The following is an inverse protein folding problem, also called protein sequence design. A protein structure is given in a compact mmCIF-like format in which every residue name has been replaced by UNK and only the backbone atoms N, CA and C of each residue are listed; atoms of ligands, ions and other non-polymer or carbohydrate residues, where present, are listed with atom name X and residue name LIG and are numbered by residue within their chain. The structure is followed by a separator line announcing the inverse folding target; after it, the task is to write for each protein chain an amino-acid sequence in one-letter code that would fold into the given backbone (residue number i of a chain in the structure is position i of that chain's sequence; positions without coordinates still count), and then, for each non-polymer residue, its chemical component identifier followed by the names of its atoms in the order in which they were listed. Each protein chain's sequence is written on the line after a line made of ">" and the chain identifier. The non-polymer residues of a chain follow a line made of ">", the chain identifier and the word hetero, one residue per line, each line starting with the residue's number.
data_IF_404712083436
#
_entry.id   IF_404712083436
#
_cell.length_a   1.000
_cell.length_b   1.000
_cell.length_c   1.000
_cell.angle_alpha   90.00
_cell.angle_beta   90.00
_cell.angle_gamma   90.00
#
_symmetry.space_group_name_H-M   'P 1'
#
loop_
_entity.id
_entity.type
_entity.pdbx_description
1 polymer ?
#
# COMPACT_ATOMS: atom_id res chain seq x y z
N UNK A 1 -5.06 40.63 -24.45
CA UNK A 1 -4.52 39.61 -24.94
C UNK A 1 -4.50 38.67 -23.94
N UNK A 2 -4.64 37.30 -23.87
CA UNK A 2 -4.50 36.20 -23.12
C UNK A 2 -3.75 35.27 -23.07
N UNK A 3 -2.42 35.88 -23.08
CA UNK A 3 -1.24 34.87 -23.27
C UNK A 3 -1.36 33.83 -22.36
N UNK A 4 -2.23 32.20 -22.73
CA UNK A 4 -2.00 31.15 -22.28
C UNK A 4 -1.08 31.26 -22.29
N UNK A 5 -0.55 30.81 -20.60
CA UNK A 5 0.91 29.79 -20.41
C UNK A 5 0.71 28.50 -21.19
N UNK A 6 1.17 28.57 -23.03
CA UNK A 6 1.50 27.40 -23.28
C UNK A 6 2.10 26.48 -21.91
N UNK A 7 1.02 25.43 -22.12
CA UNK A 7 1.71 24.61 -20.75
C UNK A 7 2.60 24.06 -20.78
N UNK A 8 3.59 24.44 -19.43
CA UNK A 8 4.73 23.92 -20.19
C UNK A 8 4.49 22.42 -19.34
N UNK A 9 4.56 21.72 -20.62
CA UNK A 9 4.50 20.58 -20.70
C UNK A 9 5.56 19.76 -20.56
N UNK A 10 6.02 20.36 -19.00
CA UNK A 10 7.10 19.71 -18.12
C UNK A 10 6.52 18.21 -18.12
N UNK A 11 7.71 17.33 -19.40
CA UNK A 11 8.05 16.10 -19.16
C UNK A 11 8.44 15.52 -17.57
N UNK A 12 7.26 15.45 -17.32
CA UNK A 12 7.63 14.72 -15.61
C UNK A 12 7.42 15.69 -14.25
N UNK A 13 6.88 16.42 -14.71
CA UNK A 13 6.10 17.10 -13.47
C UNK A 13 5.05 16.26 -12.57
N UNK A 14 5.03 14.99 -11.92
CA UNK A 14 4.04 14.35 -11.10
C UNK A 14 3.58 15.26 -9.97
N UNK A 15 1.93 15.36 -10.28
CA UNK A 15 1.49 15.62 -9.17
C UNK A 15 1.92 15.10 -8.23
N UNK A 16 2.49 16.46 -7.12
CA UNK A 16 2.59 15.56 -5.87
C UNK A 16 1.21 14.90 -5.05
N UNK A 17 0.95 14.13 -4.10
CA UNK A 17 -0.14 13.20 -3.17
C UNK A 17 0.57 13.48 -2.11
N UNK A 18 -0.02 14.12 -1.13
CA UNK A 18 -0.47 14.20 0.58
C UNK A 18 -0.95 12.54 1.05
N UNK A 19 -0.85 12.03 1.86
CA UNK A 19 -1.34 10.66 2.71
C UNK A 19 -2.61 10.89 2.53
N UNK A 20 -3.09 12.29 2.71
CA UNK A 20 -4.42 12.75 3.21
C UNK A 20 -5.48 12.31 1.76
N UNK A 21 -4.54 12.26 1.09
CA UNK A 21 -4.80 12.16 -0.91
C UNK A 21 -5.64 9.95 -1.02
N UNK A 22 -5.27 9.74 -0.24
CA UNK A 22 -4.95 8.25 -0.21
C UNK A 22 -6.13 7.52 0.11
N UNK A 23 -7.23 6.74 -1.10
CA UNK A 23 -7.59 6.06 -0.71
C UNK A 23 -7.98 4.43 -0.66
N UNK A 24 -6.95 3.97 -0.92
CA UNK A 24 -6.41 2.91 -0.98
C UNK A 24 -4.57 2.54 -0.51
N UNK A 25 -4.37 1.77 0.32
CA UNK A 25 -2.96 1.12 0.61
C UNK A 25 -2.99 -0.28 0.60
N UNK A 26 -2.12 -0.99 -0.33
CA UNK A 26 -1.91 -2.32 -0.41
C UNK A 26 -0.19 -2.47 -0.45
N UNK A 27 -0.39 -3.48 0.76
CA UNK A 27 1.14 -3.89 0.71
C UNK A 27 0.68 -5.54 0.83
N UNK A 28 1.67 -6.35 -0.50
CA UNK A 28 1.66 -7.74 -0.39
C UNK A 28 3.27 -8.18 -0.54
N UNK A 29 3.37 -9.60 -0.19
CA UNK A 29 4.37 -9.97 -0.36
C UNK A 29 4.24 -11.49 -0.97
N UNK A 30 4.52 -11.84 -2.04
CA UNK A 30 4.58 -12.88 -2.88
C UNK A 30 5.36 -13.83 -2.23
N UNK A 31 5.54 -15.06 -2.05
CA UNK A 31 6.58 -16.32 -1.63
C UNK A 31 6.11 -17.61 -1.95
N UNK A 32 6.73 -18.24 -1.93
CA UNK A 32 6.86 -19.59 -2.58
C UNK A 32 6.16 -20.47 -1.09
N UNK A 33 6.50 -19.52 0.16
CA UNK A 33 6.67 -19.94 1.53
C UNK A 33 5.13 -19.92 1.60
N UNK A 34 4.58 -20.99 1.98
CA UNK A 34 2.78 -20.45 2.76
C UNK A 34 2.92 -19.56 4.00
N UNK A 35 3.76 -19.57 4.62
CA UNK A 35 4.14 -18.60 6.16
C UNK A 35 4.31 -17.08 5.65
N UNK A 36 5.37 -16.94 4.62
CA UNK A 36 5.83 -15.76 4.49
C UNK A 36 4.94 -14.85 3.21
N UNK A 37 3.43 -15.63 2.66
CA UNK A 37 3.01 -14.70 1.61
C UNK A 37 1.99 -14.27 2.66
N UNK A 38 1.67 -12.87 2.23
CA UNK A 38 0.72 -12.07 3.02
C UNK A 38 0.08 -10.84 2.05
N UNK A 39 -1.09 -10.43 2.44
CA UNK A 39 -1.72 -9.03 1.58
C UNK A 39 -2.43 -8.35 2.92
N UNK A 40 -1.82 -7.14 2.52
CA UNK A 40 -2.82 -6.22 3.88
C UNK A 40 -3.20 -5.19 2.89
N UNK A 41 -4.78 -4.43 3.07
CA UNK A 41 -5.27 -3.44 2.53
C UNK A 41 -5.90 -2.83 3.19
N UNK A 42 -5.63 -1.04 3.30
CA UNK A 42 -6.64 -0.74 3.87
C UNK A 42 -7.33 0.36 2.63
N UNK A 43 -8.74 0.41 3.04
CA UNK A 43 -9.41 1.51 1.78
C UNK A 43 -10.61 2.04 2.30
N UNK A 44 -10.88 3.57 2.06
CA UNK A 44 -11.74 4.43 2.64
C UNK A 44 -12.97 3.85 1.45
N UNK A 45 -14.26 4.23 1.89
CA UNK A 45 -15.76 3.54 1.43
C UNK A 45 -16.44 4.72 2.21
N UNK A 46 -17.31 5.62 1.83
CA UNK A 46 -18.45 6.50 2.24
C UNK A 46 -18.16 6.80 3.94
N UNK A 47 -16.65 7.16 3.71
CA UNK A 47 -16.07 8.18 4.80
C UNK A 47 -15.64 7.01 5.93
N UNK A 48 -15.67 5.98 5.57
CA UNK A 48 -15.26 4.88 6.76
C UNK A 48 -14.05 3.83 5.89
N UNK A 49 -13.18 3.32 7.16
CA UNK A 49 -12.25 2.75 6.93
C UNK A 49 -11.90 1.16 6.90
N UNK A 50 -12.03 0.48 6.13
CA UNK A 50 -12.50 -1.11 5.89
C UNK A 50 -10.63 -1.55 5.79
N UNK A 51 -10.70 -3.01 6.03
CA UNK A 51 -9.51 -3.49 6.33
C UNK A 51 -9.59 -5.16 5.97
N UNK A 52 -8.34 -5.15 4.84
CA UNK A 52 -9.03 -6.57 3.95
C UNK A 52 -7.07 -7.15 4.92
N UNK A 53 -7.09 -8.65 4.52
CA UNK A 53 -5.93 -9.22 5.41
C UNK A 53 -6.05 -10.36 5.38
N UNK A 54 -4.98 -11.05 4.84
CA UNK A 54 -5.00 -12.42 4.60
C UNK A 54 -3.09 -12.71 4.43
N UNK A 55 -2.97 -13.55 5.66
CA UNK A 55 -1.94 -14.08 6.35
C UNK A 55 -1.69 -15.16 7.37
N UNK A 56 -0.47 -16.35 6.82
CA UNK A 56 0.01 -16.87 8.08
C UNK A 56 0.44 -16.77 9.12
N UNK A 57 0.30 -17.30 10.14
CA UNK A 57 0.47 -17.17 11.70
C UNK A 57 2.02 -17.75 11.89
N UNK A 58 1.77 -18.86 11.57
CA UNK A 58 2.90 -20.23 11.65
C UNK A 58 2.57 -21.49 10.32
N UNK A 59 3.33 -22.75 10.87
CA UNK A 59 2.94 -23.79 10.11
C UNK A 59 1.50 -24.52 10.50
N UNK A 60 1.43 -24.13 12.01
CA UNK A 60 0.69 -25.63 12.75
C UNK A 60 -0.95 -24.86 12.44
N UNK A 61 -0.61 -23.11 12.43
CA UNK A 61 -2.52 -22.50 12.76
C UNK A 61 -2.55 -22.94 11.30
N UNK A 62 -4.11 -22.03 11.01
CA UNK A 62 -4.80 -21.78 9.62
C UNK A 62 -4.28 -20.29 9.47
N UNK A 63 -4.76 -20.32 8.04
CA UNK A 63 -4.38 -18.92 7.61
C UNK A 63 -5.51 -17.74 8.34
N UNK A 64 -5.17 -16.65 8.59
CA UNK A 64 -5.96 -15.56 8.66
C UNK A 64 -6.29 -14.80 7.92
N UNK A 65 -7.59 -15.15 7.35
CA UNK A 65 -8.27 -14.38 6.22
C UNK A 65 -9.49 -13.46 6.90
N UNK A 66 -9.83 -12.12 6.37
CA UNK A 66 -10.86 -11.23 6.51
C UNK A 66 -11.27 -10.23 5.80
N UNK A 67 -11.86 -10.07 5.54
CA UNK A 67 -12.48 -8.24 4.15
C UNK A 67 -13.64 -7.77 5.05
N UNK A 68 -13.34 -6.50 4.35
CA UNK A 68 -14.39 -5.30 5.08
C UNK A 68 -14.21 -5.41 6.21
N UNK A 69 -13.40 -5.25 7.19
CA UNK A 69 -13.67 -5.21 8.40
C UNK A 69 -13.67 -3.88 9.02
N UNK A 70 -14.68 -3.13 9.42
CA UNK A 70 -14.36 -1.21 9.75
C UNK A 70 -13.07 -1.29 10.68
N UNK A 71 -12.50 -0.13 10.29
CA UNK A 71 -11.10 -0.21 11.25
C UNK A 71 -11.76 1.60 11.73
N UNK A 72 -11.07 1.91 13.48
CA UNK A 72 -11.32 3.43 13.33
C UNK A 72 -9.99 4.07 12.20
N UNK A 73 -10.71 5.49 12.57
CA UNK A 73 -10.20 6.50 11.52
C UNK A 73 -8.63 7.07 12.48
N UNK A 74 -8.30 6.27 13.80
CA UNK A 74 -7.51 6.48 14.18
C UNK A 74 -6.53 5.37 14.12
N UNK A 75 -6.85 4.34 13.97
CA UNK A 75 -6.04 2.99 13.71
C UNK A 75 -5.38 3.33 12.12
N UNK A 76 -6.98 3.96 11.25
CA UNK A 76 -6.13 4.20 9.70
C UNK A 76 -5.15 5.11 9.85
N UNK A 77 -5.15 6.02 10.43
CA UNK A 77 -4.43 7.18 10.91
C UNK A 77 -2.84 6.94 10.92
N UNK A 78 -2.61 6.05 11.86
CA UNK A 78 -1.52 5.32 12.56
C UNK A 78 -0.77 4.73 10.89
N UNK A 79 -1.67 4.27 10.05
CA UNK A 79 -0.95 3.57 9.22
C UNK A 79 -1.04 5.06 7.91
N UNK A 80 -1.12 5.72 7.76
CA UNK A 80 -1.40 7.25 6.45
C UNK A 80 -0.05 7.66 7.05
N UNK A 81 0.24 7.80 9.00
CA UNK A 81 1.25 8.85 9.26
C UNK A 81 2.72 7.98 8.67
N UNK A 82 3.02 6.60 8.98
CA UNK A 82 4.20 6.02 8.47
C UNK A 82 4.25 6.39 6.77
N UNK A 83 3.28 6.16 6.08
CA UNK A 83 3.14 6.72 4.94
C UNK A 83 3.54 7.75 4.30
N UNK A 84 3.50 9.08 5.47
CA UNK A 84 3.41 10.53 5.42
C UNK A 84 5.20 10.52 5.66
N UNK A 85 6.13 10.18 6.83
CA UNK A 85 6.44 9.97 7.48
C UNK A 85 8.20 9.60 6.96
N UNK A 86 7.36 8.49 6.30
CA UNK A 86 8.75 7.26 5.38
C UNK A 86 8.65 8.29 4.27
N UNK A 87 7.81 9.22 3.75
CA UNK A 87 7.51 9.54 2.32
C UNK A 87 7.22 8.46 1.04
N UNK A 88 6.40 7.63 1.36
CA UNK A 88 6.24 6.32 0.97
C UNK A 88 5.65 6.56 -0.51
N UNK A 89 4.81 7.54 -0.84
CA UNK A 89 4.25 8.09 -2.28
C UNK A 89 5.12 8.16 -3.11
N UNK A 90 6.23 9.88 -2.62
CA UNK A 90 7.02 10.01 -3.06
C UNK A 90 7.92 8.83 -3.99
N UNK A 91 8.17 7.99 -2.92
CA UNK A 91 9.08 6.70 -3.41
C UNK A 91 8.50 6.05 -4.07
N UNK A 92 7.31 5.31 -4.20
CA UNK A 92 6.88 4.98 -4.95
C UNK A 92 6.35 5.21 -6.63
N UNK A 93 6.39 6.71 -6.48
CA UNK A 93 6.04 7.50 -7.75
C UNK A 93 7.47 7.39 -8.41
N UNK A 94 8.56 7.75 -8.17
CA UNK A 94 9.79 7.76 -8.15
C UNK A 94 10.45 6.54 -8.70
N UNK A 95 9.71 5.26 -8.76
CA UNK A 95 10.33 3.72 -8.72
C UNK A 95 10.33 3.66 -9.90
N UNK A 96 11.04 2.95 -10.40
CA UNK A 96 11.08 2.05 -11.88
C UNK A 96 11.27 0.65 -12.03
N UNK A 97 10.62 -0.26 -12.48
CA UNK A 97 10.25 -1.60 -12.87
C UNK A 97 11.66 -1.38 -13.58
N UNK A 98 12.98 -2.69 -13.03
CA UNK A 98 13.80 -2.90 -13.87
C UNK A 98 13.41 -3.54 -15.27
N UNK A 99 14.26 -2.76 -16.23
CA UNK A 99 14.55 -3.36 -17.70
C UNK A 99 13.78 -4.86 -17.96
N UNK A 100 15.11 -5.36 -17.29
CA UNK A 100 15.26 -6.84 -17.48
C UNK A 100 14.48 -7.24 -15.86
N UNK A 101 13.23 -7.65 -16.15
CA UNK A 101 13.20 -8.78 -14.84
C UNK A 101 14.02 -10.31 -14.83
N UNK A 102 14.70 -10.27 -13.93
CA UNK A 102 16.02 -11.13 -14.21
C UNK A 102 13.93 -12.22 -13.72
N UNK A 103 14.59 -13.52 -13.98
CA UNK A 103 13.57 -14.58 -14.33
C UNK A 103 13.45 -14.97 -12.54
N UNK A 104 12.88 -14.20 -11.88
CA UNK A 104 13.17 -14.83 -10.32
C UNK A 104 12.18 -16.05 -9.71
N UNK A 105 13.22 -17.33 -10.26
CA UNK A 105 12.49 -18.44 -10.61
C UNK A 105 11.74 -18.77 -8.80
N UNK A 106 12.08 -18.27 -8.04
CA UNK A 106 11.03 -18.32 -6.72
C UNK A 106 9.52 -17.21 -6.37
N UNK A 107 9.57 -16.48 -7.20
CA UNK A 107 8.49 -15.91 -7.46
C UNK A 107 7.69 -14.93 -6.42
N UNK A 108 9.18 -14.38 -5.72
CA UNK A 108 9.06 -13.52 -4.13
C UNK A 108 8.68 -12.33 -4.52
N UNK A 109 8.33 -11.01 -4.22
CA UNK A 109 8.00 -10.31 -4.11
C UNK A 109 7.48 -9.29 -3.34
N UNK A 110 7.81 -7.77 -3.06
CA UNK A 110 7.13 -6.25 -2.51
C UNK A 110 6.48 -5.70 -2.93
N UNK A 111 5.25 -5.39 -3.18
CA UNK A 111 3.98 -4.69 -4.09
C UNK A 111 3.26 -3.82 -3.04
N UNK A 112 3.77 -2.88 -2.84
CA UNK A 112 3.07 -1.26 -2.22
C UNK A 112 2.10 -1.10 -3.62
N UNK A 113 0.86 -0.62 -3.22
CA UNK A 113 -0.14 0.35 -3.91
C UNK A 113 -0.19 0.96 -3.42
N UNK A 114 -0.95 2.46 -4.37
CA UNK A 114 -1.71 3.43 -3.52
C UNK A 114 -2.68 3.72 -4.87
N UNK A 115 -3.96 3.70 -4.05
CA UNK A 115 -5.28 4.56 -5.24
C UNK A 115 -5.50 6.09 -4.52
N UNK A 116 -5.59 6.75 -5.01
CA UNK A 116 -5.75 8.29 -4.46
C UNK A 116 -7.09 8.55 -4.92
N UNK A 117 -8.09 9.46 -4.37
CA UNK A 117 -8.90 10.18 -4.42
C UNK A 117 -9.10 10.03 -5.52
N UNK A 118 -8.30 10.61 -6.40
CA UNK A 118 -8.43 11.44 -8.10
C UNK A 118 -8.66 10.03 -9.07
N UNK A 119 -8.49 8.81 -8.70
CA UNK A 119 -8.38 7.24 -9.17
C UNK A 119 -7.29 7.54 -9.76
N UNK A 120 -6.13 8.06 -8.88
CA UNK A 120 -4.61 8.10 -9.84
C UNK A 120 -4.32 6.54 -9.09
N UNK A 121 -3.28 5.74 -9.57
CA UNK A 121 -2.78 4.38 -9.39
C UNK A 121 -1.55 4.41 -9.14
N UNK A 122 -0.60 3.79 -8.25
CA UNK A 122 0.69 3.43 -8.10
C UNK A 122 0.97 2.80 -7.61
N UNK A 123 2.16 2.02 -8.17
CA UNK A 123 2.54 0.92 -8.22
C UNK A 123 4.36 0.87 -7.72
N UNK A 124 4.42 0.04 -6.75
CA UNK A 124 5.67 -0.06 -6.73
C UNK A 124 6.53 -1.69 -5.90
N UNK A 125 7.60 -1.74 -6.40
CA UNK A 125 8.23 -3.14 -5.77
C UNK A 125 9.21 -2.55 -4.67
N UNK A 126 8.48 -1.95 -3.81
CA UNK A 126 9.05 -1.80 -2.52
C UNK A 126 8.71 -2.24 -0.86
N UNK A 127 9.68 -2.70 -0.20
CA UNK A 127 9.73 -2.87 1.06
C UNK A 127 9.94 -1.47 2.17
N UNK A 128 8.65 -1.43 3.31
CA UNK A 128 9.23 -0.69 4.28
C UNK A 128 8.56 -1.33 5.52
N UNK A 129 9.99 -1.41 6.44
CA UNK A 129 9.84 -2.54 7.49
C UNK A 129 8.70 -1.64 8.74
N UNK A 130 8.71 -0.24 8.78
CA UNK A 130 7.53 0.54 9.69
C UNK A 130 6.20 0.09 9.39
N UNK A 131 6.09 0.72 7.73
CA UNK A 131 4.89 0.26 7.26
C UNK A 131 4.05 -1.10 7.36
N UNK A 132 4.93 -2.47 6.93
CA UNK A 132 4.45 -3.75 7.78
C UNK A 132 3.92 -4.15 9.29
N UNK A 133 5.03 -2.94 10.10
CA UNK A 133 4.76 -3.38 11.33
C UNK A 133 3.36 -2.61 11.50
N UNK A 134 3.13 -1.99 11.38
CA UNK A 134 1.74 -1.28 11.47
C UNK A 134 0.52 -1.45 10.88
N UNK A 135 0.57 -2.17 9.71
CA UNK A 135 -0.29 -3.42 9.18
C UNK A 135 -0.63 -4.40 9.92
N UNK A 136 0.74 -4.77 10.02
CA UNK A 136 0.46 -6.66 10.90
C UNK A 136 -0.30 -6.25 12.28
N UNK A 137 0.02 -4.86 12.93
CA UNK A 137 -0.12 -4.54 14.03
C UNK A 137 -1.67 -4.63 14.10
N UNK A 138 -2.39 -3.52 12.99
CA UNK A 138 -3.60 -3.72 12.68
C UNK A 138 -4.51 -4.98 12.62
N UNK A 139 -3.75 -5.77 11.99
CA UNK A 139 -4.39 -7.12 11.55
C UNK A 139 -4.69 -8.04 12.73
N UNK A 140 -3.52 -8.26 12.95
CA UNK A 140 -4.08 -8.19 14.81
C UNK A 140 -4.73 -8.39 15.92
N UNK A 141 -5.05 -6.62 15.78
CA UNK A 141 -6.16 -6.27 16.82
C UNK A 141 -7.48 -6.58 15.76
N UNK A 142 -7.63 -6.27 14.47
CA UNK A 142 -8.85 -7.17 13.94
C UNK A 142 -9.03 -8.72 14.03
N UNK A 143 -8.07 -9.20 14.21
CA UNK A 143 -8.18 -10.83 14.24
C UNK A 143 -8.81 -11.00 15.27
N UNK A 144 -8.38 -10.51 16.78
CA UNK A 144 -9.09 -10.30 18.07
C UNK A 144 -10.50 -9.58 18.42
N UNK A 145 -10.78 -8.55 17.58
CA UNK A 145 -11.56 -8.34 17.39
C UNK A 145 -12.91 -9.13 17.88
#
# INVERSE_FOLDING_TARGET
>A
MLLLPIGLFGCGAKKKYAAADVSVISFSCSSMSYTDSYVYSLKKENEEWLFDADYSYDYENPRVEFENKKVSAQDAAAILDVVKEQGLILQAQKYKSPRIKAFVLDGGGYFLYFKMNDGTEINAEIYNEDLVNELRTLAEKCRKS
#
